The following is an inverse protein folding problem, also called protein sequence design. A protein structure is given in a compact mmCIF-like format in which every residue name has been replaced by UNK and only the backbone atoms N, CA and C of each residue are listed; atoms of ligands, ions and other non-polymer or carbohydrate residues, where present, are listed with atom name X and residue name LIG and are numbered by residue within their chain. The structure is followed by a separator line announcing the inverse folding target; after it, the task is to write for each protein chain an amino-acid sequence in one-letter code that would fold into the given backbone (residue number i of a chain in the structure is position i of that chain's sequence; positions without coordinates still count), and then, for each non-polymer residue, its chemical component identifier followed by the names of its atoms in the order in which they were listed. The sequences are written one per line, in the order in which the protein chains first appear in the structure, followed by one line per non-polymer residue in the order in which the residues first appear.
data_IF_023358244160
#
_entry.id   IF_023358244160
#
_cell.length_a   1.000
_cell.length_b   1.000
_cell.length_c   1.000
_cell.angle_alpha   90.00
_cell.angle_beta   90.00
_cell.angle_gamma   90.00
#
_symmetry.space_group_name_H-M   'P 1'
#
loop_
_entity.id
_entity.type
_entity.pdbx_description
1 polymer ?
#
# COMPACT_ATOMS: atom_id res chain seq x y z
N UNK A 1 -1.53 8.64 -7.58
CA UNK A 1 -0.54 7.74 -6.55
C UNK A 1 -1.19 6.28 -6.23
N UNK A 2 -0.69 5.63 -5.71
CA UNK A 2 -0.58 3.95 -6.00
C UNK A 2 -1.06 3.21 -4.47
N UNK A 3 -0.10 3.39 -3.41
CA UNK A 3 -0.28 3.46 -2.03
C UNK A 3 0.48 4.24 -1.30
N UNK A 4 0.36 4.32 -0.05
CA UNK A 4 0.68 5.51 1.12
C UNK A 4 1.38 3.78 2.13
N UNK A 5 2.72 4.42 2.54
CA UNK A 5 3.48 3.74 3.06
C UNK A 5 3.63 4.57 4.42
N UNK A 6 3.86 3.49 5.77
CA UNK A 6 4.84 4.33 6.44
C UNK A 6 5.99 3.80 6.76
N UNK A 7 7.13 4.56 7.79
CA UNK A 7 8.17 4.45 8.01
C UNK A 7 8.08 3.56 9.72
N UNK A 8 8.68 2.23 9.49
CA UNK A 8 8.12 2.22 11.40
C UNK A 8 9.59 1.43 11.63
N UNK A 9 9.58 1.01 12.54
CA UNK A 9 11.58 0.74 13.40
C UNK A 9 11.28 -1.04 12.78
N UNK A 10 10.20 -1.64 12.09
CA UNK A 10 10.51 -3.05 11.39
C UNK A 10 10.63 -2.84 10.04
N UNK A 11 10.73 -1.60 9.38
CA UNK A 11 10.67 -1.16 8.35
C UNK A 11 9.42 -0.32 7.73
N UNK A 12 9.22 -0.55 6.08
CA UNK A 12 8.64 0.28 5.40
C UNK A 12 7.22 -0.72 5.48
N UNK A 13 5.92 -0.34 6.27
CA UNK A 13 4.70 -0.78 6.31
C UNK A 13 3.78 -0.23 5.05
N UNK A 14 3.33 -1.01 4.42
CA UNK A 14 1.92 -0.58 3.59
C UNK A 14 0.75 -0.26 4.55
N UNK A 15 0.07 0.62 4.32
CA UNK A 15 -0.80 1.33 5.17
C UNK A 15 -2.59 1.65 4.22
N UNK A 16 -2.17 2.15 3.16
CA UNK A 16 -3.22 2.25 2.15
C UNK A 16 -2.96 2.09 0.98
N UNK A 17 -4.05 1.26 0.08
CA UNK A 17 -4.22 0.95 -1.33
C UNK A 17 -4.98 2.10 -2.17
N UNK A 18 -5.37 2.01 -3.18
CA UNK A 18 -5.66 3.03 -3.97
C UNK A 18 -6.65 2.32 -4.40
N UNK A 19 -8.54 2.25 -4.76
CA UNK A 19 -9.31 1.75 -4.98
C UNK A 19 -8.64 1.32 -6.50
N UNK A 20 -9.52 0.08 -6.75
CA UNK A 20 -9.12 -0.61 -8.20
C UNK A 20 -7.32 -1.32 -8.59
N UNK A 21 -6.99 -0.86 -7.26
CA UNK A 21 -4.77 -1.14 -7.81
C UNK A 21 -5.07 -2.74 -6.76
N UNK A 22 -4.62 -3.36 -7.83
CA UNK A 22 -3.70 -4.90 -7.08
C UNK A 22 -2.96 -4.76 -6.43
N UNK A 23 -3.15 -5.29 -4.88
CA UNK A 23 -1.67 -5.15 -4.22
C UNK A 23 -0.26 -6.22 -5.01
N UNK A 24 -0.87 -7.09 -5.09
CA UNK A 24 0.42 -7.99 -5.56
C UNK A 24 0.55 -7.80 -6.99
N UNK A 25 -0.01 -7.64 -8.15
CA UNK A 25 0.69 -7.33 -9.40
C UNK A 25 1.23 -5.62 -9.68
N UNK A 26 0.27 -4.38 -8.61
CA UNK A 26 0.41 -3.17 -9.18
C UNK A 26 1.31 -2.43 -8.28
N UNK A 27 1.82 -2.86 -7.13
CA UNK A 27 2.56 -2.60 -5.84
C UNK A 27 3.61 -3.59 -5.68
N UNK A 28 3.19 -4.69 -4.91
CA UNK A 28 4.18 -5.65 -4.13
C UNK A 28 5.05 -6.27 -5.26
N UNK A 29 5.01 -6.96 -7.35
CA UNK A 29 5.50 -7.16 -7.96
C UNK A 29 6.93 -5.99 -8.69
N UNK A 30 6.33 -4.69 -7.99
CA UNK A 30 7.25 -3.51 -8.76
C UNK A 30 8.34 -3.61 -7.69
N UNK A 31 7.97 -3.51 -6.49
CA UNK A 31 8.86 -3.46 -5.16
C UNK A 31 10.64 -4.29 -5.14
N UNK A 32 11.72 -3.63 -5.36
CA UNK A 32 12.82 -4.56 -4.69
C UNK A 32 13.01 -5.07 -3.62
N UNK A 33 11.99 -5.23 -2.71
CA UNK A 33 11.57 -5.28 -1.23
C UNK A 33 10.38 -6.07 -1.16
N UNK A 34 9.87 -6.47 -0.20
CA UNK A 34 8.45 -6.54 0.21
C UNK A 34 8.01 -5.84 1.17
N UNK A 35 6.97 -4.83 1.38
CA UNK A 35 7.15 -4.47 2.76
C UNK A 35 6.09 -4.94 3.71
N UNK A 36 6.17 -4.92 4.86
CA UNK A 36 5.00 -5.33 5.74
C UNK A 36 3.74 -5.26 5.74
N UNK A 37 2.60 -5.53 5.29
CA UNK A 37 1.16 -6.00 4.83
C UNK A 37 0.64 -6.19 6.05
N UNK A 38 0.19 -5.55 7.33
CA UNK A 38 -0.97 -5.78 8.01
C UNK A 38 -2.35 -5.73 7.59
N UNK A 39 -2.89 -7.17 6.48
CA UNK A 39 -3.77 -7.59 5.96
C UNK A 39 -5.15 -6.38 6.81
N UNK A 40 -5.62 -7.03 7.77
CA UNK A 40 -6.64 -6.42 8.85
C UNK A 40 -6.29 -4.96 9.48
N UNK A 41 -5.78 -4.00 8.63
CA UNK A 41 -5.09 -2.76 9.11
C UNK A 41 -5.21 -2.13 7.86
N UNK A 42 -4.98 -2.79 6.61
CA UNK A 42 -5.20 -2.04 5.41
C UNK A 42 -6.49 -1.60 5.16
N UNK A 43 -5.80 -0.23 4.60
CA UNK A 43 -7.08 0.22 4.15
C UNK A 43 -7.80 0.78 2.35
N UNK A 44 -8.79 0.80 1.91
CA UNK A 44 -8.41 1.70 0.86
C UNK A 44 -8.39 2.82 1.05
N UNK A 45 -7.86 3.65 0.23
CA UNK A 45 -7.61 5.25 -0.11
C UNK A 45 -8.82 5.69 -0.45
N UNK A 46 -8.90 7.22 0.38
CA UNK A 46 -10.62 8.01 0.17
C UNK A 46 -10.22 7.84 -1.55
N UNK A 47 -11.62 8.09 -2.60
CA UNK A 47 -11.62 7.88 -3.76
C UNK A 47 -11.55 9.64 -4.14
N UNK A 48 -11.81 10.41 -3.23
CA UNK A 48 -11.62 11.95 -3.68
C UNK A 48 -10.45 12.35 -3.65
N UNK A 49 -9.18 11.12 -3.34
CA UNK A 49 -7.52 11.52 -3.09
C UNK A 49 -7.72 11.58 -4.93
N UNK A 50 -8.56 11.39 -5.55
CA UNK A 50 -8.02 11.43 -7.07
C UNK A 50 -9.23 11.45 -8.30
N UNK A 51 -9.27 13.06 -8.31
CA UNK A 51 -10.31 13.70 -9.09
C UNK A 51 -9.20 14.85 -9.11
#
# INVERSE_FOLDING_TARGET
ERAVFRLTEGGLELTEVAPGVDLERDILACMDFAPRVDRARLKAMPAELFE
#
